data_IF_273283073686
#
_entry.id   IF_273283073686
#
_cell.length_a   1.000
_cell.length_b   1.000
_cell.length_c   1.000
_cell.angle_alpha   90.00
_cell.angle_beta   90.00
_cell.angle_gamma   90.00
#
_symmetry.space_group_name_H-M   'P 1'
#
loop_
_entity.id
_entity.type
_entity.pdbx_description
1 polymer ?
#
# COMPACT_ATOMS: atom_id res chain seq x y z
N UNK A 1 -43.93 -14.47 -0.91
CA UNK A 1 -44.37 -13.62 -0.24
C UNK A 1 -45.17 -12.37 -1.44
N UNK A 2 -46.53 -12.52 -1.18
CA UNK A 2 -47.24 -11.11 -2.40
C UNK A 2 -46.65 -9.77 -1.89
N UNK A 3 -45.57 -9.15 -3.26
CA UNK A 3 -45.72 -8.13 -2.69
C UNK A 3 -46.79 -7.58 -2.25
N UNK A 4 -48.00 -6.72 -2.62
CA UNK A 4 -49.11 -6.48 -1.61
C UNK A 4 -49.11 -6.43 -0.34
N UNK A 5 -48.45 -7.51 0.65
CA UNK A 5 -48.54 -7.32 2.29
C UNK A 5 -47.35 -6.84 2.36
N UNK A 6 -46.51 -6.35 1.56
CA UNK A 6 -45.24 -5.73 1.91
C UNK A 6 -45.28 -3.98 1.80
N UNK A 7 -46.16 -3.62 0.82
CA UNK A 7 -46.81 -2.31 0.59
C UNK A 7 -47.86 -1.92 1.70
N UNK A 8 -48.93 -2.65 2.23
CA UNK A 8 -49.63 -2.52 2.91
C UNK A 8 -48.74 -2.38 4.22
N UNK A 9 -48.15 -3.16 4.80
CA UNK A 9 -46.81 -3.35 5.62
C UNK A 9 -46.23 -1.94 6.20
N UNK A 10 -45.51 -1.49 4.89
CA UNK A 10 -44.73 0.10 4.56
C UNK A 10 -46.02 1.18 5.12
N UNK A 11 -46.67 0.84 4.66
CA UNK A 11 -47.65 2.45 4.62
C UNK A 11 -48.52 2.19 5.96
N UNK A 12 -48.64 1.04 6.68
CA UNK A 12 -49.02 1.23 8.07
C UNK A 12 -47.78 1.72 8.88
N UNK A 13 -46.67 1.05 8.50
CA UNK A 13 -45.60 1.73 9.61
C UNK A 13 -45.77 3.35 9.67
N UNK A 14 -45.91 3.77 8.25
CA UNK A 14 -45.33 5.23 7.90
C UNK A 14 -46.69 6.28 8.95
N UNK A 15 -48.08 5.33 8.43
CA UNK A 15 -48.91 6.29 9.51
C UNK A 15 -48.72 6.03 10.46
N UNK A 16 -48.00 5.09 11.32
CA UNK A 16 -48.02 4.71 12.54
C UNK A 16 -47.04 5.96 13.13
N UNK A 17 -45.57 6.08 12.48
CA UNK A 17 -44.85 6.77 12.53
C UNK A 17 -44.78 8.54 12.64
N UNK A 18 -46.08 8.92 11.82
CA UNK A 18 -46.25 10.47 11.70
C UNK A 18 -47.33 10.04 12.99
N UNK A 19 -48.22 9.59 13.48
CA UNK A 19 -49.51 9.59 14.29
C UNK A 19 -48.33 9.43 15.99
N UNK A 20 -47.24 8.75 15.88
CA UNK A 20 -46.45 9.23 17.13
C UNK A 20 -45.18 9.53 17.37
N UNK A 21 -45.18 11.26 16.41
CA UNK A 21 -44.18 11.72 16.41
C UNK A 21 -42.92 11.56 16.44
N UNK A 22 -42.51 10.56 15.70
CA UNK A 22 -41.45 9.61 15.47
C UNK A 22 -41.17 9.15 16.80
N UNK A 23 -41.35 8.98 17.80
CA UNK A 23 -41.45 8.57 19.06
C UNK A 23 -40.27 6.73 19.41
N UNK A 24 -40.98 6.29 18.23
CA UNK A 24 -39.98 5.29 18.21
C UNK A 24 -39.19 5.00 17.26
N UNK A 25 -39.37 5.57 15.97
CA UNK A 25 -37.97 6.07 15.37
C UNK A 25 -36.78 6.33 16.56
N UNK A 26 -37.20 7.41 17.69
CA UNK A 26 -36.21 7.99 18.52
C UNK A 26 -35.66 6.79 19.57
N UNK A 27 -36.59 6.02 19.78
CA UNK A 27 -36.15 4.89 20.74
C UNK A 27 -35.44 3.61 20.16
N UNK A 28 -35.50 3.50 18.58
CA UNK A 28 -34.88 2.50 17.69
C UNK A 28 -33.32 3.10 17.27
N UNK A 29 -33.37 4.39 17.49
CA UNK A 29 -32.18 4.71 17.10
C UNK A 29 -31.11 5.37 18.44
N UNK A 30 -31.88 5.08 19.51
CA UNK A 30 -31.07 5.48 20.81
C UNK A 30 -30.82 4.27 20.82
N UNK A 31 -31.03 2.73 20.77
CA UNK A 31 -29.76 1.56 20.53
C UNK A 31 -28.88 1.02 19.79
N UNK A 32 -28.23 2.39 18.77
CA UNK A 32 -27.48 2.41 17.96
C UNK A 32 -26.20 1.44 18.18
N UNK A 33 -25.68 1.49 19.39
CA UNK A 33 -24.91 1.19 20.13
C UNK A 33 -24.72 -0.15 20.26
N UNK A 34 -26.23 -0.34 20.43
CA UNK A 34 -26.68 -2.18 20.66
C UNK A 34 -26.58 -3.21 19.12
N UNK A 35 -26.96 -2.07 18.17
CA UNK A 35 -26.92 -2.74 16.83
C UNK A 35 -25.52 -2.99 16.02
N UNK A 36 -24.57 -2.05 16.73
CA UNK A 36 -23.10 -2.28 16.27
C UNK A 36 -22.41 -3.21 17.06
N UNK A 37 -22.31 -3.41 17.93
CA UNK A 37 -22.08 -4.52 18.98
C UNK A 37 -22.66 -5.64 18.86
N UNK A 38 -24.20 -6.20 18.17
CA UNK A 38 -24.52 -6.91 17.72
C UNK A 38 -23.74 -7.72 16.29
N UNK A 39 -24.10 -6.25 15.66
CA UNK A 39 -23.15 -6.55 14.16
C UNK A 39 -21.77 -7.37 14.43
N UNK A 40 -20.61 -6.32 15.18
CA UNK A 40 -19.45 -6.55 15.25
C UNK A 40 -19.71 -8.75 15.33
N UNK A 41 -20.76 -9.04 16.93
CA UNK A 41 -20.59 -10.38 17.09
C UNK A 41 -20.90 -10.87 16.31
N UNK A 42 -21.78 -10.89 15.51
CA UNK A 42 -22.56 -11.69 14.32
C UNK A 42 -21.50 -12.11 13.14
N UNK A 43 -20.33 -10.79 12.76
CA UNK A 43 -20.19 -10.42 11.64
C UNK A 43 -18.69 -11.27 12.38
N UNK A 44 -18.30 -11.78 13.87
CA UNK A 44 -17.19 -12.31 13.74
C UNK A 44 -17.53 -13.59 14.34
N UNK A 45 -19.19 -14.42 14.37
CA UNK A 45 -19.30 -15.72 14.50
C UNK A 45 -19.22 -16.40 13.23
N UNK A 46 -20.09 -15.54 12.23
CA UNK A 46 -19.95 -15.83 10.54
C UNK A 46 -18.75 -15.92 9.91
N UNK A 47 -17.40 -15.25 10.21
CA UNK A 47 -16.20 -15.50 10.27
C UNK A 47 -15.47 -16.80 10.71
N UNK A 48 -15.51 -16.40 11.54
CA UNK A 48 -15.33 -18.21 12.47
C UNK A 48 -15.84 -19.38 11.51
N UNK A 49 -17.38 -19.24 11.56
CA UNK A 49 -18.07 -20.19 10.72
C UNK A 49 -17.38 -21.01 9.62
N UNK A 50 -16.57 -20.19 8.99
CA UNK A 50 -16.34 -19.65 7.24
C UNK A 50 -15.55 -20.18 7.39
N UNK A 51 -14.28 -19.88 8.16
CA UNK A 51 -13.21 -20.48 8.28
C UNK A 51 -13.01 -21.92 8.53
N UNK A 52 -13.96 -22.32 9.46
CA UNK A 52 -13.68 -23.83 10.04
C UNK A 52 -14.62 -24.46 9.50
N UNK A 53 -15.35 -24.17 8.41
CA UNK A 53 -15.89 -24.86 7.49
C UNK A 53 -15.09 -25.04 6.30
N UNK A 54 -14.59 -24.09 5.52
CA UNK A 54 -13.78 -24.01 4.00
C UNK A 54 -12.68 -23.01 4.25
N UNK A 55 -11.06 -23.87 5.13
CA UNK A 55 -10.25 -22.67 4.92
C UNK A 55 -10.00 -21.99 3.63
N UNK A 56 -10.16 -23.57 2.48
CA UNK A 56 -9.57 -23.32 1.06
C UNK A 56 -10.32 -21.96 0.31
N UNK A 57 -11.61 -22.20 0.97
CA UNK A 57 -12.34 -20.76 -0.05
C UNK A 57 -12.43 -19.37 0.66
N UNK A 58 -12.18 -19.45 2.22
CA UNK A 58 -12.04 -18.63 2.50
C UNK A 58 -11.04 -17.64 2.43
N UNK A 59 -10.05 -18.37 2.02
CA UNK A 59 -8.61 -17.69 1.42
C UNK A 59 -8.73 -17.00 0.08
N UNK A 60 -9.75 -17.54 -1.07
CA UNK A 60 -9.73 -17.16 -2.71
C UNK A 60 -10.91 -16.10 -2.20
N UNK A 61 -11.90 -16.43 -1.26
CA UNK A 61 -12.81 -15.11 -1.61
C UNK A 61 -11.94 -13.83 -0.80
N UNK A 62 -11.33 -13.90 -0.01
CA UNK A 62 -10.14 -12.95 0.34
C UNK A 62 -9.54 -12.34 -0.71
N UNK A 63 -8.86 -13.23 -1.41
CA UNK A 63 -7.91 -12.78 -2.49
C UNK A 63 -8.79 -12.25 -3.91
N UNK A 64 -9.81 -12.28 -4.36
CA UNK A 64 -11.13 -11.94 -4.83
C UNK A 64 -11.52 -11.13 -4.61
N UNK A 65 -11.70 -10.33 -3.37
CA UNK A 65 -12.32 -9.26 -2.55
C UNK A 65 -11.83 -8.13 -2.72
N UNK A 66 -10.45 -8.14 -3.15
CA UNK A 66 -9.76 -6.81 -3.19
C UNK A 66 -9.75 -6.31 -4.76
N UNK A 67 -10.25 -6.85 -5.72
CA UNK A 67 -10.99 -6.06 -7.07
C UNK A 67 -12.04 -5.75 -7.01
N UNK A 68 -13.15 -5.93 -5.92
CA UNK A 68 -14.15 -5.29 -5.71
C UNK A 68 -14.21 -4.01 -4.62
N UNK A 69 -12.68 -4.50 -3.55
CA UNK A 69 -12.40 -2.86 -2.70
C UNK A 69 -11.99 -1.73 -3.43
N UNK A 70 -11.36 -2.22 -4.57
CA UNK A 70 -11.26 -0.86 -5.57
C UNK A 70 -12.33 0.31 -5.97
N UNK A 71 -13.67 -1.21 -6.03
CA UNK A 71 -14.79 -0.24 -6.67
C UNK A 71 -15.96 0.40 -5.63
N UNK A 72 -15.53 -0.48 -4.38
CA UNK A 72 -16.67 -0.13 -3.10
C UNK A 72 -16.45 1.73 -2.77
N UNK A 73 -17.57 2.22 -3.01
CA UNK A 73 -17.05 3.86 -2.35
C UNK A 73 -17.27 3.52 -0.71
N UNK A 74 -16.17 3.67 -0.67
CA UNK A 74 -15.96 3.39 1.26
C UNK A 74 -15.63 5.32 1.38
N UNK A 75 -16.40 5.59 2.51
CA UNK A 75 -16.36 7.23 2.52
C UNK A 75 -14.86 7.33 3.63
N UNK A 76 -14.49 8.60 3.57
CA UNK A 76 -12.75 8.83 4.13
C UNK A 76 -12.56 8.95 5.22
N UNK A 77 -13.74 8.21 6.13
CA UNK A 77 -14.02 8.40 7.73
C UNK A 77 -13.32 7.14 7.76
N UNK A 78 -14.36 6.36 6.82
CA UNK A 78 -14.00 4.83 7.25
C UNK A 78 -12.70 3.99 6.73
N UNK A 79 -12.24 4.69 5.78
CA UNK A 79 -10.90 4.38 5.27
C UNK A 79 -9.82 4.69 6.21
N UNK A 80 -9.87 5.35 7.22
CA UNK A 80 -8.83 5.52 8.15
C UNK A 80 -8.74 4.51 9.14
N UNK A 81 -10.07 3.85 9.51
CA UNK A 81 -10.06 2.98 10.74
C UNK A 81 -10.35 1.18 10.10
N UNK A 82 -10.19 1.41 8.85
CA UNK A 82 -10.08 0.38 7.85
C UNK A 82 -8.53 -0.21 7.39
N UNK A 83 -7.82 0.92 7.18
CA UNK A 83 -5.98 1.33 6.60
C UNK A 83 -5.60 0.23 7.31
N UNK A 84 -5.12 -0.25 8.42
CA UNK A 84 -4.55 -1.00 8.94
C UNK A 84 -4.95 -2.66 8.76
N UNK A 85 -6.59 -3.24 8.26
CA UNK A 85 -6.91 -4.11 7.95
C UNK A 85 -6.33 -3.94 6.22
N UNK A 86 -6.57 -3.01 5.70
CA UNK A 86 -6.74 -2.98 4.12
C UNK A 86 -5.27 -3.40 3.79
N UNK A 87 -4.49 -2.57 4.55
CA UNK A 87 -3.14 -3.12 4.05
C UNK A 87 -2.33 -3.90 4.71
N UNK A 88 -2.91 -5.10 5.43
CA UNK A 88 -2.64 -6.57 5.85
C UNK A 88 -3.37 -7.33 4.79
N UNK A 89 -4.39 -7.14 4.08
CA UNK A 89 -4.41 -7.78 2.79
C UNK A 89 -4.11 -7.88 1.26
N UNK A 90 -3.82 -6.19 1.85
CA UNK A 90 -2.72 -5.67 0.07
C UNK A 90 -1.16 -6.16 0.56
N UNK A 91 -0.71 -6.70 1.47
CA UNK A 91 0.33 -7.27 1.71
C UNK A 91 0.93 -8.89 1.43
N UNK A 92 -0.58 -9.35 1.55
CA UNK A 92 -0.67 -10.61 1.52
C UNK A 92 -1.09 -11.21 0.23
N UNK A 93 -1.36 -10.46 -0.45
CA UNK A 93 -1.51 -10.88 -1.99
C UNK A 93 0.08 -10.49 -2.88
N UNK A 94 0.32 -9.37 -2.32
CA UNK A 94 1.55 -9.47 -3.27
C UNK A 94 2.49 -10.54 -3.31
N UNK A 95 2.23 -11.67 -2.19
CA UNK A 95 3.31 -12.98 -1.90
C UNK A 95 2.54 -13.86 -3.04
N UNK A 96 1.40 -13.37 -3.58
CA UNK A 96 0.85 -14.75 -4.64
C UNK A 96 1.24 -14.67 -5.80
N UNK A 97 1.62 -12.92 -6.50
CA UNK A 97 1.25 -12.93 -7.82
C UNK A 97 3.20 -13.71 -8.57
N UNK A 98 3.70 -14.66 -8.45
CA UNK A 98 5.17 -14.97 -8.64
C UNK A 98 5.17 -15.39 -10.17
N UNK A 99 5.19 -14.35 -10.91
CA UNK A 99 6.33 -14.32 -11.97
C UNK A 99 7.25 -13.05 -12.07
N UNK A 100 8.27 -13.76 -10.79
CA UNK A 100 9.57 -12.85 -11.22
C UNK A 100 10.31 -13.28 -9.57
N UNK A 101 11.29 -13.99 -9.67
CA UNK A 101 12.30 -14.29 -8.83
C UNK A 101 12.10 -13.35 -7.38
N UNK A 102 12.22 -14.61 -6.39
CA UNK A 102 12.89 -14.70 -5.43
C UNK A 102 13.26 -13.40 -4.88
N UNK A 103 12.72 -12.13 -4.42
CA UNK A 103 13.58 -10.80 -3.69
C UNK A 103 12.74 -10.48 -2.83
N UNK A 104 13.37 -10.37 -1.33
CA UNK A 104 12.79 -10.11 -0.27
C UNK A 104 11.95 -9.00 0.28
N UNK A 105 10.88 -8.86 0.84
CA UNK A 105 10.23 -8.09 1.00
C UNK A 105 11.19 -6.66 1.65
N UNK A 106 12.36 -6.56 2.33
CA UNK A 106 13.01 -5.50 2.68
C UNK A 106 13.79 -5.06 1.33
N UNK A 107 13.89 -6.08 0.48
CA UNK A 107 14.92 -5.22 -0.39
C UNK A 107 13.52 -4.77 -1.53
N UNK A 108 12.61 -4.51 -1.77
CA UNK A 108 11.79 -4.13 -2.63
C UNK A 108 11.49 -2.45 -1.94
N UNK A 109 11.35 -2.31 -0.72
CA UNK A 109 11.43 -1.10 -0.15
C UNK A 109 12.82 -0.30 -0.49
N UNK A 110 14.11 -0.97 -0.36
CA UNK A 110 15.17 0.04 -0.62
C UNK A 110 15.47 0.16 -2.30
N UNK A 111 15.00 -0.63 -3.27
CA UNK A 111 15.15 -0.48 -4.42
C UNK A 111 13.72 0.98 -4.51
N UNK A 112 12.99 0.82 -4.04
CA UNK A 112 11.90 2.09 -4.40
C UNK A 112 12.34 3.08 -3.18
N UNK A 113 13.19 3.23 -2.33
CA UNK A 113 13.68 4.55 -1.33
C UNK A 113 14.02 4.97 -2.22
N UNK A 114 13.27 6.83 -2.25
CA UNK A 114 13.50 7.97 -3.48
C UNK A 114 13.58 7.40 -4.39
N UNK A 115 12.84 7.33 -5.48
CA UNK A 115 11.81 7.10 -6.18
C UNK A 115 10.48 7.14 -5.90
N UNK A 116 9.99 8.36 -6.70
CA UNK A 116 8.87 9.58 -6.05
C UNK A 116 7.45 8.48 -6.76
N UNK A 117 7.40 7.06 -5.79
CA UNK A 117 6.17 6.29 -5.47
C UNK A 117 4.86 6.64 -4.26
N UNK A 118 4.85 8.00 -4.27
CA UNK A 118 3.58 8.64 -3.67
C UNK A 118 2.58 7.68 -4.62
N UNK A 119 1.91 6.59 -4.23
CA UNK A 119 0.70 6.17 -4.91
C UNK A 119 -0.35 7.54 -4.13
N UNK A 120 -0.31 8.63 -3.52
CA UNK A 120 -1.18 9.66 -3.64
C UNK A 120 -1.98 9.96 -4.78
N UNK A 121 -3.05 9.34 -4.87
CA UNK A 121 -4.24 10.04 -5.57
C UNK A 121 -4.49 11.34 -5.53
N UNK A 122 -3.30 12.53 -5.36
CA UNK A 122 -3.65 13.62 -4.99
C UNK A 122 -4.16 14.27 -6.70
N UNK A 123 -5.36 14.16 -6.28
CA UNK A 123 -5.89 15.06 -7.42
C UNK A 123 -6.36 16.53 -6.85
N UNK A 124 -5.51 17.12 -7.00
CA UNK A 124 -5.13 18.40 -6.29
C UNK A 124 -4.15 19.76 -6.76
N UNK A 125 -4.20 20.25 -7.62
CA UNK A 125 -2.78 21.29 -8.38
C UNK A 125 -1.90 21.88 -7.15
N UNK A 126 -0.98 21.60 -7.64
CA UNK A 126 -0.06 22.47 -8.17
C UNK A 126 1.40 22.16 -8.62
N UNK A 127 1.77 22.60 -9.66
CA UNK A 127 3.23 22.95 -10.20
C UNK A 127 4.46 22.72 -8.79
N UNK A 128 4.40 22.00 -8.16
CA UNK A 128 5.73 21.57 -7.11
C UNK A 128 6.39 20.94 -8.17
N UNK A 129 7.27 21.70 -8.46
CA UNK A 129 8.91 20.56 -8.89
C UNK A 129 9.52 19.95 -7.92
N UNK A 130 9.18 18.57 -8.30
CA UNK A 130 9.78 17.18 -7.22
C UNK A 130 10.67 17.04 -6.97
N UNK A 131 11.42 17.85 -6.01
CA UNK A 131 12.97 17.73 -5.69
C UNK A 131 13.29 16.39 -5.36
N UNK A 132 13.64 16.02 -6.75
CA UNK A 132 15.05 14.37 -6.20
C UNK A 132 15.67 15.01 -5.33
N UNK A 133 15.72 14.19 -4.54
CA UNK A 133 16.94 13.95 -3.53
C UNK A 133 18.60 13.66 -4.17
N UNK A 134 19.25 14.16 -4.80
CA UNK A 134 20.95 14.21 -5.43
C UNK A 134 21.38 12.95 -4.62
N UNK A 135 21.10 12.78 -3.02
CA UNK A 135 21.82 11.68 -2.42
C UNK A 135 20.14 10.82 -2.01
N UNK A 136 21.13 9.41 -1.96
CA UNK A 136 21.14 8.49 -2.12
C UNK A 136 20.98 7.76 -0.43
N UNK A 137 19.99 7.25 0.03
CA UNK A 137 20.03 6.84 1.62
C UNK A 137 21.09 5.74 2.06
N UNK A 138 22.09 5.71 3.17
CA UNK A 138 23.53 5.29 3.54
C UNK A 138 22.83 3.55 3.08
N UNK A 139 21.48 3.36 3.50
CA UNK A 139 21.05 1.59 3.49
C UNK A 139 21.27 1.40 1.88
N UNK A 140 20.65 2.17 1.13
CA UNK A 140 21.14 1.84 0.08
C UNK A 140 22.20 2.00 -1.27
N UNK A 141 23.20 2.53 0.17
CA UNK A 141 24.34 3.00 -0.75
C UNK A 141 25.24 1.48 -0.21
N UNK A 142 24.87 0.92 0.81
CA UNK A 142 25.11 -0.68 1.63
C UNK A 142 24.60 -1.83 0.51
N UNK A 143 22.95 -1.63 -0.10
CA UNK A 143 22.56 -2.40 -0.78
C UNK A 143 23.30 -2.42 -2.41
N UNK A 144 23.81 -0.90 -2.59
CA UNK A 144 24.28 -1.28 -3.88
C UNK A 144 25.76 -1.86 -3.87
N UNK A 145 26.41 -1.86 -2.78
CA UNK A 145 28.00 -2.43 -2.85
C UNK A 145 27.80 -3.83 -2.26
N UNK A 146 26.63 -4.21 -1.23
CA UNK A 146 26.37 -5.99 -1.17
C UNK A 146 26.28 -5.85 -2.88
N UNK A 147 25.18 -5.82 -3.61
CA UNK A 147 24.81 -6.79 -4.78
C UNK A 147 25.31 -6.41 -5.46
N UNK A 148 26.88 -5.93 -5.79
CA UNK A 148 28.37 -6.00 -6.11
C UNK A 148 29.36 -6.86 -5.48
N UNK A 149 29.11 -7.45 -4.60
CA UNK A 149 29.99 -8.64 -4.26
C UNK A 149 31.08 -7.52 -2.85
N UNK A 150 30.84 -5.87 -2.95
CA UNK A 150 31.86 -5.49 -2.01
C UNK A 150 33.06 -4.90 -3.01
N UNK A 151 32.98 -4.81 -4.01
CA UNK A 151 34.09 -5.16 -5.40
C UNK A 151 33.61 -3.30 -6.16
N UNK A 152 34.61 -2.96 -6.28
CA UNK A 152 34.43 -1.20 -7.25
C UNK A 152 34.35 -2.07 -8.71
N UNK A 153 32.74 -1.11 -9.27
CA UNK A 153 32.27 -1.46 -10.27
C UNK A 153 33.21 -0.99 -11.71
N UNK A 154 34.48 -0.28 -11.20
CA UNK A 154 35.05 0.13 -12.12
C UNK A 154 36.40 -0.89 -12.03
N UNK A 155 37.21 -0.44 -11.01
CA UNK A 155 38.68 -1.46 -10.81
C UNK A 155 38.60 -2.65 -10.09
N UNK A 156 37.11 -3.34 -10.35
CA UNK A 156 36.71 -4.62 -9.05
C UNK A 156 37.68 -5.11 -8.00
N UNK A 157 38.48 -3.71 -7.33
CA UNK A 157 39.10 -4.43 -6.28
C UNK A 157 37.64 -4.24 -5.13
N UNK A 158 38.02 -4.88 -3.81
CA UNK A 158 37.83 -4.87 -2.58
C UNK A 158 37.18 -3.09 -2.25
N UNK A 159 36.15 -3.46 -1.85
CA UNK A 159 35.24 -1.58 -1.43
C UNK A 159 36.18 -1.24 0.15
N UNK A 160 36.60 -0.66 0.43
CA UNK A 160 36.50 -0.19 1.52
C UNK A 160 35.64 0.38 2.28
N UNK A 161 35.72 0.54 3.64
CA UNK A 161 34.31 1.69 4.24
C UNK A 161 34.43 2.90 4.05
N UNK A 162 34.72 3.61 3.18
CA UNK A 162 34.64 4.89 2.56
C UNK A 162 34.21 4.83 1.05
N UNK A 163 33.84 3.81 0.65
CA UNK A 163 33.68 3.60 -1.05
C UNK A 163 32.27 4.64 -1.10
N UNK A 164 32.09 5.16 -1.99
CA UNK A 164 31.31 6.35 -2.55
C UNK A 164 30.59 5.41 -3.54
N UNK A 165 28.63 5.89 -3.84
CA UNK A 165 27.87 5.22 -4.46
C UNK A 165 27.50 6.35 -5.34
N UNK A 166 27.91 6.51 -6.63
CA UNK A 166 27.34 7.22 -7.51
C UNK A 166 26.22 6.93 -9.10
N UNK A 167 26.15 7.85 -9.81
CA UNK A 167 24.79 7.38 -10.88
C UNK A 167 25.38 7.03 -12.02
N UNK A 168 24.93 6.10 -12.60
CA UNK A 168 26.00 5.67 -14.12
C UNK A 168 25.14 6.42 -15.02
N UNK A 169 24.18 7.17 -14.82
CA UNK A 169 23.47 8.13 -15.69
C UNK A 169 23.56 9.26 -14.46
N UNK A 170 23.86 10.34 -14.64
CA UNK A 170 23.78 11.50 -13.93
C UNK A 170 22.00 11.73 -13.73
N UNK A 171 21.90 11.94 -13.04
CA UNK A 171 20.58 13.00 -12.74
C UNK A 171 20.02 14.12 -14.07
N UNK A 172 21.19 14.71 -14.03
CA UNK A 172 21.16 15.98 -15.38
C UNK A 172 21.14 15.59 -16.55
N UNK A 173 21.48 14.50 -16.75
CA UNK A 173 21.43 13.61 -18.19
C UNK A 173 20.32 12.57 -18.32
N UNK A 174 18.99 12.85 -17.29
CA UNK A 174 17.99 11.66 -16.96
C UNK A 174 18.25 10.74 -16.61
N UNK A 175 19.18 10.47 -15.73
CA UNK A 175 19.35 9.38 -14.86
C UNK A 175 18.41 9.35 -13.72
N UNK A 176 17.98 7.90 -13.14
CA UNK A 176 17.50 7.73 -12.00
C UNK A 176 18.09 7.72 -11.13
N UNK A 177 17.45 7.29 -9.61
CA UNK A 177 17.91 7.26 -8.31
C UNK A 177 17.50 5.47 -7.91
N UNK A 178 17.21 4.72 -9.12
CA UNK A 178 16.92 3.40 -9.04
C UNK A 178 18.34 2.66 -8.66
N UNK A 179 18.08 1.55 -7.92
CA UNK A 179 19.43 0.79 -7.57
C UNK A 179 20.41 0.14 -9.18
N UNK A 180 19.82 0.38 -10.22
CA UNK A 180 20.35 -0.07 -11.21
C UNK A 180 21.05 1.20 -11.67
N UNK A 181 20.72 2.02 -12.01
CA UNK A 181 21.52 3.51 -11.95
C UNK A 181 22.68 4.09 -11.20
N UNK A 182 23.00 2.58 -10.02
CA UNK A 182 23.76 3.00 -9.08
C UNK A 182 24.99 2.15 -9.62
N UNK A 183 26.17 3.15 -9.20
CA UNK A 183 27.18 2.28 -8.73
C UNK A 183 28.00 2.29 -7.94
N UNK A 184 28.77 1.76 -6.83
CA UNK A 184 29.72 1.71 -5.67
C UNK A 184 31.19 1.38 -6.28
N UNK A 185 32.06 2.63 -5.86
CA UNK A 185 33.27 3.17 -6.64
C UNK A 185 34.15 3.11 -5.57
N UNK A 186 35.39 2.71 -5.60
CA UNK A 186 36.11 3.09 -4.85
C UNK A 186 36.51 5.11 -5.22
N UNK A 187 36.86 5.89 -3.90
CA UNK A 187 37.62 6.99 -4.51
C UNK A 187 38.14 7.48 -5.45
N UNK A 188 39.48 6.51 -6.01
CA UNK A 188 40.17 6.92 -7.11
C UNK A 188 39.40 6.85 -8.41
N UNK A 189 38.45 5.22 -8.28
CA UNK A 189 37.89 5.45 -9.46
C UNK A 189 36.12 6.55 -9.51
N UNK A 190 36.05 7.30 -8.43
CA UNK A 190 34.81 8.19 -8.23
C UNK A 190 35.50 9.25 -8.36
N UNK A 191 36.45 9.73 -8.59
CA UNK A 191 37.04 10.89 -8.56
C UNK A 191 37.43 10.54 -9.92
N UNK A 192 37.92 9.93 -10.46
CA UNK A 192 38.45 9.81 -12.30
C UNK A 192 37.25 9.81 -12.97
N UNK A 193 35.78 9.41 -12.27
CA UNK A 193 34.88 9.90 -13.21
C UNK A 193 34.20 10.98 -12.91
N UNK A 194 34.41 11.77 -11.79
CA UNK A 194 33.93 12.99 -12.47
C UNK A 194 34.69 14.28 -12.74
N UNK A 195 35.97 13.85 -12.70
CA UNK A 195 36.93 14.63 -13.53
C UNK A 195 36.30 14.67 -14.51
N UNK A 196 36.45 13.50 -15.13
CA UNK A 196 36.09 13.52 -16.45
C UNK A 196 34.79 13.67 -17.47
N UNK A 197 33.71 13.46 -16.41
CA UNK A 197 32.40 14.04 -16.21
C UNK A 197 32.26 15.80 -16.24
N UNK A 198 33.46 16.39 -15.87
CA UNK A 198 33.38 17.83 -15.91
C UNK A 198 34.58 18.42 -16.57
N UNK A 199 34.88 17.71 -17.78
CA UNK A 199 35.63 18.27 -18.36
C UNK A 199 35.14 18.40 -20.01
#
# INVERSE_FOLDING_TARGET
MRIEILIFGITALILVNIYTEGKYIKLLTGYKKYYQMAGIALGALFLYYLIKKNPLSAFSLISTTNDYLKYLPIDKNTTTILNPILDFTKKQTFYNDQTQQSMYPYEKKIMNSGGNNNGNNDIGNNDSVKKVKRSVSETKKKFVAARQGWKCGDCQDQLNAWFEVDHKIRLEYGGSNHVDNLVALCRDCHGKKTTIENL
#
